data_IF_285861952034
#
_entry.id   IF_285861952034
#
_cell.length_a   1.000
_cell.length_b   1.000
_cell.length_c   1.000
_cell.angle_alpha   90.00
_cell.angle_beta   90.00
_cell.angle_gamma   90.00
#
_symmetry.space_group_name_H-M   'P 1'
#
loop_
_entity.id
_entity.type
_entity.pdbx_description
1 polymer ?
#
# COMPACT_ATOMS: atom_id res chain seq x y z
N UNK A 1 -15.02 -3.45 -1.26
CA UNK A 1 -15.68 -2.67 -1.12
C UNK A 1 -14.87 -1.43 -0.34
N UNK A 2 -15.07 -0.30 -1.22
CA UNK A 2 -14.56 1.07 -1.14
C UNK A 2 -15.70 2.02 -1.17
N UNK A 3 -15.52 3.04 -0.27
CA UNK A 3 -16.40 4.06 -0.52
C UNK A 3 -15.37 5.20 -0.50
N UNK A 4 -15.95 6.29 -1.22
CA UNK A 4 -15.21 7.46 -1.46
C UNK A 4 -16.07 8.85 -1.14
N UNK A 5 -15.36 9.92 -1.06
CA UNK A 5 -16.03 11.12 -1.35
C UNK A 5 -16.27 11.57 -2.21
N UNK A 6 -17.90 12.04 -2.22
CA UNK A 6 -18.15 12.68 -3.83
C UNK A 6 -17.28 13.91 -4.79
N UNK A 7 -16.72 14.71 -3.72
CA UNK A 7 -15.82 15.51 -4.26
C UNK A 7 -14.43 15.50 -4.45
N UNK A 8 -13.91 14.66 -5.31
CA UNK A 8 -12.74 14.80 -5.31
C UNK A 8 -12.11 12.80 -5.33
N UNK A 9 -13.22 11.88 -5.30
CA UNK A 9 -12.88 10.87 -5.62
C UNK A 9 -12.33 10.18 -3.88
N UNK A 10 -11.98 10.88 -3.04
CA UNK A 10 -11.06 10.35 -1.87
C UNK A 10 -11.58 9.17 -1.20
N UNK A 11 -10.55 8.31 -0.75
CA UNK A 11 -10.91 6.94 -0.43
C UNK A 11 -11.35 7.44 1.16
N UNK A 12 -12.75 7.03 1.81
CA UNK A 12 -12.98 7.19 3.29
C UNK A 12 -12.68 6.10 3.97
N UNK A 13 -13.08 4.57 3.62
CA UNK A 13 -13.02 3.68 3.58
C UNK A 13 -12.94 2.85 2.81
N UNK A 14 -11.40 2.14 2.77
CA UNK A 14 -10.96 0.68 2.07
C UNK A 14 -11.74 -0.78 3.20
N UNK A 15 -12.79 -1.58 2.58
CA UNK A 15 -12.46 -3.11 3.21
C UNK A 15 -12.39 -4.08 2.02
N UNK A 16 -11.46 -4.84 2.31
CA UNK A 16 -11.06 -6.03 1.41
C UNK A 16 -10.95 -7.31 2.26
N UNK A 17 -11.55 -8.28 2.29
CA UNK A 17 -10.91 -9.62 2.86
C UNK A 17 -9.21 -10.12 2.25
N UNK A 18 -8.71 -10.69 3.26
CA UNK A 18 -7.72 -11.99 2.55
C UNK A 18 -7.98 -12.93 3.15
N UNK A 19 -7.50 -13.83 2.85
CA UNK A 19 -7.08 -15.60 3.29
C UNK A 19 -6.65 -15.48 5.00
N UNK A 20 -5.75 -14.69 4.90
CA UNK A 20 -5.01 -14.30 6.50
C UNK A 20 -5.31 -14.16 7.31
N UNK A 21 -5.59 -12.96 6.68
CA UNK A 21 -5.53 -11.90 8.09
C UNK A 21 -7.39 -11.38 8.03
N UNK A 22 -8.51 -12.25 7.05
CA UNK A 22 -9.55 -11.81 7.25
C UNK A 22 -10.40 -10.18 6.89
N UNK A 23 -10.83 -9.59 7.07
CA UNK A 23 -11.05 -8.32 6.87
C UNK A 23 -9.93 -7.23 6.66
N UNK A 24 -9.63 -6.37 6.45
CA UNK A 24 -8.47 -5.18 6.74
C UNK A 24 -9.21 -4.08 6.29
N UNK A 25 -9.17 -3.17 7.09
CA UNK A 25 -9.60 -1.29 7.00
C UNK A 25 -8.49 -0.82 7.17
N UNK A 26 -8.46 0.55 6.26
CA UNK A 26 -7.55 1.26 5.83
C UNK A 26 -8.27 2.85 6.11
N UNK A 27 -7.61 4.29 7.10
CA UNK A 27 -8.00 4.97 7.21
C UNK A 27 -6.95 5.93 6.50
N UNK A 28 -7.74 7.06 5.72
CA UNK A 28 -6.41 7.77 4.62
C UNK A 28 -6.54 9.54 5.41
N UNK A 29 -5.15 9.31 5.24
CA UNK A 29 -4.03 10.70 5.82
C UNK A 29 -3.68 11.23 4.31
N UNK A 30 -3.96 12.51 4.04
CA UNK A 30 -3.63 12.98 2.61
C UNK A 30 -2.05 13.32 3.03
N UNK A 31 -1.14 12.29 2.05
CA UNK A 31 -0.22 12.49 1.80
C UNK A 31 1.27 11.99 2.98
N UNK A 32 2.25 12.00 2.75
CA UNK A 32 3.32 11.43 3.76
C UNK A 32 3.77 12.48 5.06
N UNK A 33 3.38 11.86 6.30
CA UNK A 33 3.79 13.16 7.26
C UNK A 33 5.00 12.87 7.48
N UNK A 34 5.82 11.37 7.56
CA UNK A 34 7.54 11.52 7.73
C UNK A 34 7.69 10.70 6.45
N UNK A 35 8.40 11.30 5.93
CA UNK A 35 9.36 10.73 4.42
C UNK A 35 10.00 9.29 4.77
N UNK A 36 10.21 9.70 6.08
CA UNK A 36 11.77 8.78 6.80
C UNK A 36 11.04 7.22 6.76
N UNK A 37 9.61 7.24 6.83
CA UNK A 37 8.89 5.79 7.21
C UNK A 37 9.03 5.15 6.47
N UNK A 38 9.59 5.91 4.83
CA UNK A 38 10.10 5.02 3.60
C UNK A 38 10.95 4.02 3.53
N UNK A 39 11.98 4.49 4.05
CA UNK A 39 13.36 3.96 4.14
C UNK A 39 13.25 2.66 4.86
N UNK A 40 13.73 1.88 4.43
CA UNK A 40 14.08 -0.32 4.54
C UNK A 40 15.26 0.42 5.74
N UNK A 41 14.19 -0.78 6.74
CA UNK A 41 15.05 -0.78 8.08
C UNK A 41 16.17 -0.88 7.97
N UNK A 42 17.28 -1.24 8.98
CA UNK A 42 18.80 -1.57 8.60
C UNK A 42 18.83 -3.09 8.70
N UNK A 43 17.87 -4.24 9.22
CA UNK A 43 17.80 -5.49 9.06
C UNK A 43 17.32 -5.58 7.22
N UNK A 44 17.25 -4.60 6.80
CA UNK A 44 17.04 -5.12 5.33
C UNK A 44 17.97 -5.28 4.51
N UNK A 45 19.47 -4.51 4.58
CA UNK A 45 20.51 -4.01 4.19
C UNK A 45 20.91 -5.32 3.59
N UNK A 46 21.24 -6.48 3.95
CA UNK A 46 21.03 -7.76 3.61
C UNK A 46 20.41 -8.82 2.89
N UNK A 47 18.99 -8.09 2.37
CA UNK A 47 17.87 -8.25 2.10
C UNK A 47 18.10 -9.29 0.40
N UNK A 48 18.14 -10.55 0.39
CA UNK A 48 18.23 -11.14 -0.77
C UNK A 48 16.76 -10.85 -2.14
N UNK A 49 17.39 -10.23 -2.42
CA UNK A 49 15.96 -10.05 -4.11
C UNK A 49 16.07 -11.27 -4.46
N UNK A 50 14.55 -11.61 -4.97
CA UNK A 50 14.52 -12.33 -6.25
C UNK A 50 14.85 -11.99 -7.43
N UNK A 51 15.16 -12.02 -7.99
CA UNK A 51 15.92 -11.33 -9.93
C UNK A 51 14.57 -11.95 -10.48
N UNK A 52 14.60 -12.56 -10.49
CA UNK A 52 12.85 -13.47 -11.58
C UNK A 52 11.83 -12.54 -11.15
N UNK A 53 11.67 -12.09 -9.36
CA UNK A 53 10.61 -11.13 -9.48
C UNK A 53 9.93 -9.92 -10.09
N UNK A 54 9.19 -9.70 -10.75
CA UNK A 54 8.64 -8.18 -11.40
C UNK A 54 8.78 -7.19 -10.12
N UNK A 55 9.87 -6.08 -10.28
CA UNK A 55 9.90 -4.51 -9.28
C UNK A 55 8.78 -4.33 -9.24
N UNK A 56 8.49 -4.56 -7.87
CA UNK A 56 7.42 -3.30 -7.21
C UNK A 56 7.94 -2.88 -6.26
N UNK A 57 7.56 -1.56 -6.76
CA UNK A 57 7.43 -0.14 -6.30
C UNK A 57 6.34 0.12 -5.32
N UNK A 58 6.29 1.62 -4.56
CA UNK A 58 5.13 1.60 -3.84
C UNK A 58 3.69 2.34 -4.95
N UNK A 59 3.99 2.55 -6.06
CA UNK A 59 3.20 3.15 -7.32
C UNK A 59 2.16 2.02 -7.03
N UNK A 60 3.37 0.51 -7.21
CA UNK A 60 2.97 -0.97 -8.15
C UNK A 60 1.34 -1.27 -7.25
N UNK A 61 1.10 -0.95 -5.98
CA UNK A 61 0.41 -1.08 -5.21
C UNK A 61 -0.74 -0.59 -5.67
N UNK A 62 -0.78 0.84 -6.27
CA UNK A 62 -1.97 1.41 -7.09
C UNK A 62 -2.08 1.34 -8.44
N UNK A 63 -1.22 0.95 -9.33
CA UNK A 63 -1.44 0.75 -10.39
C UNK A 63 -2.16 -0.70 -10.27
N UNK A 64 -3.52 -0.43 -10.93
CA UNK A 64 -4.35 -1.50 -11.11
C UNK A 64 -3.43 -2.81 -12.82
N UNK A 65 -3.21 -3.80 -12.63
CA UNK A 65 -2.93 -4.20 -13.61
C UNK A 65 -4.30 -5.10 -14.30
N UNK A 66 -4.03 -4.65 -15.96
CA UNK A 66 -5.39 -4.77 -16.48
C UNK A 66 -5.54 -6.77 -16.56
#
# INVERSE_FOLDING_TARGET
LTTVTELGCFPVKSIYQTKEFGWVFYNNVIGITNPDLLEPPEFCAGAVMDVEAEPRNYLSFYAKEN
#
